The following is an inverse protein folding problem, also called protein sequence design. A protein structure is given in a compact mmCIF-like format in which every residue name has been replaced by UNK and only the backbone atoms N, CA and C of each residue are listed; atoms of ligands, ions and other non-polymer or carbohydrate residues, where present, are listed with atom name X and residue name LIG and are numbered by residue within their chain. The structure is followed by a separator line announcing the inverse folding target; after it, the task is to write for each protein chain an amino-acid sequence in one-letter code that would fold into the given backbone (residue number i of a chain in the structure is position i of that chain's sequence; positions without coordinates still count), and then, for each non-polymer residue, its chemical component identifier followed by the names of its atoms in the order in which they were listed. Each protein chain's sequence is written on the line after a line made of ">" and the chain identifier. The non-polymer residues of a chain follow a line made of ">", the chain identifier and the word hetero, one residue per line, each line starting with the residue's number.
data_IF_112102394291
#
_entry.id   IF_112102394291
#
_cell.length_a   1.000
_cell.length_b   1.000
_cell.length_c   1.000
_cell.angle_alpha   90.00
_cell.angle_beta   90.00
_cell.angle_gamma   90.00
#
_symmetry.space_group_name_H-M   'P 1'
#
loop_
_entity.id
_entity.type
_entity.pdbx_description
1 polymer ?
#
# COMPACT_ATOMS: atom_id res chain seq x y z
N UNK A 1 -19.33 16.31 -14.53
CA UNK A 1 -18.20 15.42 -15.52
C UNK A 1 -16.98 15.55 -14.21
N UNK A 2 -16.59 14.26 -14.30
CA UNK A 2 -15.09 13.95 -13.65
C UNK A 2 -14.07 13.55 -14.00
N UNK A 3 -13.17 14.29 -14.04
CA UNK A 3 -11.82 14.26 -14.80
C UNK A 3 -11.39 12.83 -14.97
N UNK A 4 -11.60 12.26 -13.67
CA UNK A 4 -10.65 10.83 -13.44
C UNK A 4 -11.46 9.66 -14.00
N UNK A 5 -13.02 9.96 -14.22
CA UNK A 5 -13.71 8.81 -15.08
C UNK A 5 -13.69 9.04 -16.57
N UNK A 6 -12.83 10.50 -17.04
CA UNK A 6 -12.79 10.63 -18.41
C UNK A 6 -11.24 9.73 -18.76
N UNK A 7 -10.20 9.79 -18.07
CA UNK A 7 -8.99 8.94 -17.62
C UNK A 7 -8.87 7.58 -17.80
N UNK A 8 -9.76 7.17 -17.49
CA UNK A 8 -10.12 5.78 -17.49
C UNK A 8 -10.71 5.29 -18.89
N UNK A 9 -11.57 5.61 -19.38
CA UNK A 9 -12.18 5.81 -20.57
C UNK A 9 -10.86 4.90 -22.08
N UNK A 10 -11.54 4.12 -22.64
CA UNK A 10 -10.49 3.75 -23.79
C UNK A 10 -10.44 4.83 -24.72
N UNK A 11 -9.11 4.75 -25.59
CA UNK A 11 -8.94 5.53 -26.44
C UNK A 11 -10.39 5.30 -27.66
N UNK A 12 -11.09 4.63 -27.61
CA UNK A 12 -12.14 4.79 -28.56
C UNK A 12 -13.58 5.04 -27.96
N UNK A 13 -13.58 4.80 -26.80
CA UNK A 13 -14.99 5.33 -25.78
C UNK A 13 -14.73 7.77 -25.95
N UNK A 14 -13.09 7.51 -25.84
CA UNK A 14 -12.59 8.72 -25.73
C UNK A 14 -13.28 10.19 -26.92
N UNK A 15 -13.15 8.88 -28.32
CA UNK A 15 -13.09 9.21 -29.60
C UNK A 15 -14.37 9.25 -29.73
N UNK A 16 -15.48 8.71 -29.86
CA UNK A 16 -16.96 8.71 -29.69
C UNK A 16 -17.78 9.48 -28.66
N UNK A 17 -16.97 10.09 -27.63
CA UNK A 17 -17.19 11.05 -27.02
C UNK A 17 -17.04 12.41 -27.62
N UNK A 18 -15.48 12.40 -27.88
CA UNK A 18 -15.59 13.70 -28.49
C UNK A 18 -16.19 14.02 -29.66
N UNK A 19 -16.40 13.32 -30.49
CA UNK A 19 -17.25 12.83 -31.79
C UNK A 19 -18.69 13.90 -31.77
N UNK A 20 -19.31 13.26 -30.48
CA UNK A 20 -20.72 13.57 -29.35
C UNK A 20 -20.54 15.36 -29.35
N UNK A 21 -19.21 15.70 -29.02
CA UNK A 21 -19.44 17.37 -28.52
C UNK A 21 -18.53 17.45 -29.61
N UNK A 22 -18.74 17.18 -31.10
CA UNK A 22 -18.27 17.65 -32.18
C UNK A 22 -16.85 18.56 -32.07
N UNK A 23 -15.85 18.18 -31.61
CA UNK A 23 -14.73 18.06 -31.52
C UNK A 23 -13.92 17.89 -32.99
N UNK A 24 -13.77 18.49 -33.65
CA UNK A 24 -13.29 18.83 -35.27
C UNK A 24 -11.92 17.88 -35.46
N UNK A 25 -11.88 17.06 -36.03
CA UNK A 25 -10.26 16.04 -36.14
C UNK A 25 -9.80 15.56 -34.69
N UNK A 26 -11.00 14.65 -34.14
CA UNK A 26 -10.31 14.12 -32.72
C UNK A 26 -9.88 13.31 -32.99
N UNK A 27 -10.21 11.92 -33.97
CA UNK A 27 -9.50 11.12 -34.88
C UNK A 27 -8.14 11.16 -34.58
N UNK A 28 -7.32 12.44 -35.15
CA UNK A 28 -5.72 12.53 -35.47
C UNK A 28 -4.91 12.86 -33.85
N UNK A 29 -6.19 13.43 -33.10
CA UNK A 29 -5.53 13.28 -31.77
C UNK A 29 -5.08 12.52 -30.91
N UNK A 30 -3.52 12.66 -29.98
CA UNK A 30 -3.39 11.73 -28.93
C UNK A 30 -4.13 11.66 -27.77
N UNK A 31 -4.65 10.91 -26.74
CA UNK A 31 -5.16 10.43 -26.08
C UNK A 31 -5.49 11.80 -24.71
N UNK A 32 -3.90 12.41 -24.58
CA UNK A 32 -4.02 13.68 -23.69
C UNK A 32 -4.40 15.15 -24.59
N UNK A 33 -4.24 14.93 -25.84
CA UNK A 33 -4.58 16.09 -26.58
C UNK A 33 -6.34 15.92 -26.68
N UNK A 34 -6.74 15.21 -27.48
CA UNK A 34 -8.03 14.51 -27.08
C UNK A 34 -9.16 14.91 -26.12
N UNK A 35 -8.49 14.39 -24.66
CA UNK A 35 -8.88 14.47 -23.31
C UNK A 35 -8.47 16.20 -22.97
N UNK A 36 -7.66 17.35 -23.18
CA UNK A 36 -7.84 18.35 -23.07
C UNK A 36 -9.25 18.90 -23.98
N UNK A 37 -8.91 18.46 -25.47
CA UNK A 37 -10.16 19.63 -26.21
C UNK A 37 -11.43 19.05 -25.90
N UNK A 38 -11.90 17.97 -25.23
CA UNK A 38 -12.90 17.22 -24.61
C UNK A 38 -13.26 18.59 -23.40
N UNK A 39 -12.40 18.20 -22.59
CA UNK A 39 -12.48 19.17 -21.23
C UNK A 39 -12.67 20.90 -21.34
N UNK A 40 -11.85 21.08 -22.48
CA UNK A 40 -12.05 22.86 -23.06
C UNK A 40 -13.65 22.84 -23.49
N UNK A 41 -14.11 21.84 -24.40
CA UNK A 41 -15.32 21.88 -24.96
C UNK A 41 -16.59 22.20 -24.05
N UNK A 42 -16.12 20.98 -22.76
CA UNK A 42 -17.17 20.95 -21.56
C UNK A 42 -17.37 21.99 -20.89
N UNK A 43 -16.15 23.04 -20.66
CA UNK A 43 -16.21 24.27 -20.07
C UNK A 43 -16.43 25.55 -20.53
N UNK A 44 -16.58 25.11 -22.01
CA UNK A 44 -17.24 26.55 -23.17
C UNK A 44 -18.89 26.04 -23.02
N UNK A 45 -19.25 24.43 -22.52
CA UNK A 45 -20.50 24.42 -22.50
C UNK A 45 -21.21 24.49 -20.84
N UNK A 46 -20.50 25.32 -20.51
CA UNK A 46 -20.65 25.92 -19.11
C UNK A 46 -20.98 24.18 -18.14
N UNK A 47 -20.90 23.34 -18.46
CA UNK A 47 -20.61 21.99 -17.78
C UNK A 47 -19.66 21.89 -16.82
N UNK A 48 -20.13 22.21 -15.49
CA UNK A 48 -19.02 22.34 -13.87
C UNK A 48 -18.48 20.55 -14.32
N UNK A 49 -16.98 20.78 -14.24
CA UNK A 49 -15.70 19.67 -14.54
C UNK A 49 -15.30 20.28 -12.39
N UNK A 50 -15.28 18.54 -12.40
CA UNK A 50 -14.52 17.87 -10.94
C UNK A 50 -13.17 17.09 -11.29
N UNK A 51 -12.41 17.11 -10.81
CA UNK A 51 -11.32 16.73 -10.79
C UNK A 51 -11.18 16.50 -8.90
N UNK A 52 -10.13 15.48 -8.67
CA UNK A 52 -9.51 14.93 -7.41
C UNK A 52 -7.53 14.72 -7.79
N UNK A 53 -7.28 14.36 -6.98
CA UNK A 53 -5.69 13.78 -6.61
C UNK A 53 -5.52 13.95 -5.10
N UNK A 54 -3.73 13.83 -5.28
CA UNK A 54 -3.65 14.26 -3.82
C UNK A 54 -2.46 14.95 -4.33
N UNK A 55 -2.26 15.81 -3.03
CA UNK A 55 -1.97 17.06 -3.03
C UNK A 55 -0.44 17.09 -2.96
N UNK A 56 0.55 17.10 -3.97
CA UNK A 56 2.10 17.61 -3.29
C UNK A 56 2.24 19.39 -3.46
N UNK A 57 2.57 19.69 -2.51
CA UNK A 57 3.24 21.28 -1.68
C UNK A 57 4.22 21.29 -2.32
N UNK A 58 4.35 22.44 -3.06
CA UNK A 58 5.78 22.75 -3.56
C UNK A 58 6.25 23.71 -2.61
N UNK A 59 7.81 24.05 -2.75
CA UNK A 59 8.42 25.51 -1.81
C UNK A 59 7.74 26.57 -1.77
N UNK A 60 7.39 27.03 -2.91
CA UNK A 60 6.83 28.42 -3.07
C UNK A 60 5.38 28.26 -2.29
N UNK A 61 4.64 27.06 -1.84
CA UNK A 61 3.84 27.21 -1.08
C UNK A 61 2.08 26.79 -2.27
N UNK A 62 2.78 26.49 -3.51
CA UNK A 62 1.03 26.20 -3.85
C UNK A 62 1.72 24.67 -4.41
N UNK A 63 0.42 23.97 -4.85
CA UNK A 63 0.56 22.86 -4.99
C UNK A 63 0.32 22.09 -6.43
N UNK A 64 0.09 20.73 -6.43
CA UNK A 64 -0.56 20.24 -7.52
C UNK A 64 -1.28 18.34 -7.17
N UNK A 65 -2.33 18.22 -7.67
CA UNK A 65 -3.25 17.50 -7.43
C UNK A 65 -2.56 16.41 -8.46
N UNK A 66 -1.78 15.44 -7.72
CA UNK A 66 -1.41 14.37 -8.58
C UNK A 66 -2.20 12.78 -8.67
N UNK A 67 -2.09 12.51 -9.42
CA UNK A 67 -3.06 11.03 -10.28
C UNK A 67 -2.25 10.03 -9.77
N UNK A 68 -3.16 9.08 -9.21
CA UNK A 68 -2.64 7.75 -8.53
C UNK A 68 -2.08 6.66 -9.53
N UNK A 69 -3.16 7.16 -10.95
CA UNK A 69 -2.96 6.21 -12.13
C UNK A 69 -1.53 6.78 -12.71
N UNK A 70 -1.29 8.20 -12.22
CA UNK A 70 -0.09 8.29 -12.67
C UNK A 70 1.26 8.05 -12.03
N UNK A 71 0.65 6.89 -10.59
CA UNK A 71 1.88 6.72 -10.07
C UNK A 71 2.02 8.24 -8.65
N UNK A 72 1.68 9.04 -8.56
CA UNK A 72 1.76 10.14 -8.24
C UNK A 72 2.73 11.36 -8.80
N UNK A 73 3.54 10.81 -10.14
CA UNK A 73 4.04 12.08 -10.83
C UNK A 73 3.85 12.85 -11.78
N UNK A 74 4.81 14.03 -11.72
CA UNK A 74 4.06 15.23 -12.22
C UNK A 74 3.78 15.05 -13.90
N UNK A 75 2.68 15.17 -14.01
CA UNK A 75 2.17 14.81 -15.49
C UNK A 75 1.63 16.99 -15.64
N UNK A 76 1.15 16.46 -17.19
CA UNK A 76 0.40 17.99 -17.84
C UNK A 76 -1.11 17.55 -17.54
N UNK A 77 -2.04 17.28 -16.99
CA UNK A 77 -3.01 16.66 -16.78
C UNK A 77 -3.33 17.14 -15.07
N UNK A 78 -2.07 17.59 -14.23
CA UNK A 78 -2.14 17.94 -12.89
C UNK A 78 -2.80 19.48 -12.71
N UNK A 79 -3.62 19.31 -11.32
CA UNK A 79 -4.77 20.35 -10.82
C UNK A 79 -3.44 21.20 -10.23
N UNK A 80 -3.25 22.27 -10.74
CA UNK A 80 -3.17 23.36 -9.89
C UNK A 80 -3.58 23.78 -8.48
N UNK A 81 -3.29 23.96 -7.26
CA UNK A 81 -3.81 24.61 -6.14
C UNK A 81 -3.13 25.78 -5.76
N UNK A 82 -3.49 26.84 -5.71
CA UNK A 82 -3.09 28.13 -5.15
C UNK A 82 -2.94 27.72 -3.59
N UNK A 83 -1.79 29.05 -3.86
CA UNK A 83 -1.27 28.76 -1.93
C UNK A 83 -2.07 29.67 -1.26
N UNK A 84 -3.20 30.55 -1.57
CA UNK A 84 -4.40 30.82 -0.57
C UNK A 84 -5.21 29.52 -0.70
N UNK A 85 -5.39 28.55 -1.54
CA UNK A 85 -6.18 27.49 -0.88
C UNK A 85 -5.34 27.10 -0.17
N UNK A 86 -4.28 26.52 -0.61
CA UNK A 86 -3.25 25.85 1.05
C UNK A 86 -3.52 26.11 2.25
N UNK A 87 -3.59 27.62 2.27
CA UNK A 87 -3.19 27.99 3.63
C UNK A 87 -4.74 28.15 4.21
N UNK A 88 -5.59 28.99 3.18
CA UNK A 88 -7.33 28.28 4.01
C UNK A 88 -8.10 27.39 4.12
N UNK A 89 -7.43 26.24 3.80
CA UNK A 89 -7.74 25.03 4.12
C UNK A 89 -6.62 23.86 5.07
N UNK A 90 -5.75 25.35 4.90
CA UNK A 90 -4.64 24.45 5.94
C UNK A 90 -3.91 22.87 5.47
N UNK A 91 -4.02 22.68 4.05
CA UNK A 91 -3.79 21.77 2.95
C UNK A 91 -1.97 21.51 3.47
N UNK A 92 -1.66 19.92 3.49
CA UNK A 92 -0.71 19.37 3.43
C UNK A 92 -0.42 18.80 2.17
N UNK A 93 0.66 18.43 2.03
CA UNK A 93 1.45 17.09 1.29
C UNK A 93 0.65 15.52 1.72
N UNK A 94 -0.21 14.98 0.60
CA UNK A 94 -0.59 13.64 1.15
C UNK A 94 -2.55 13.99 1.48
N UNK A 95 -2.72 15.18 1.33
CA UNK A 95 -4.23 15.30 1.34
C UNK A 95 -4.96 14.85 0.26
N UNK A 96 -5.54 14.21 0.18
CA UNK A 96 -6.67 13.80 -1.14
C UNK A 96 -7.85 14.98 -1.78
N UNK A 97 -7.67 15.82 -2.51
CA UNK A 97 -8.75 16.52 -2.49
C UNK A 97 -9.15 16.43 -3.45
N UNK A 98 -10.69 16.62 -3.89
CA UNK A 98 -11.65 16.70 -4.67
C UNK A 98 -12.28 17.96 -4.94
N UNK A 99 -12.44 18.37 -5.72
CA UNK A 99 -13.34 20.11 -6.32
C UNK A 99 -13.13 20.29 -7.56
N UNK A 100 -14.04 21.56 -7.93
CA UNK A 100 -14.81 21.94 -9.00
C UNK A 100 -13.14 22.35 -9.77
N UNK A 101 -13.07 22.22 -10.72
CA UNK A 101 -12.25 22.46 -11.77
C UNK A 101 -12.50 23.56 -12.74
N UNK A 102 -10.83 24.21 -13.15
CA UNK A 102 -11.64 25.31 -14.70
C UNK A 102 -10.68 24.94 -15.18
N UNK A 103 -10.49 25.06 -16.23
CA UNK A 103 -9.64 24.94 -18.03
C UNK A 103 -8.23 26.09 -17.32
N UNK A 104 -7.62 25.64 -18.46
CA UNK A 104 -6.27 26.76 -18.21
C UNK A 104 -6.45 28.49 -19.34
N UNK A 105 -6.12 29.49 -18.65
CA UNK A 105 -6.62 30.51 -18.99
C UNK A 105 -5.65 30.84 -20.05
N UNK A 106 -5.31 31.63 -20.95
CA UNK A 106 -4.41 32.10 -22.45
C UNK A 106 -3.01 32.26 -21.18
N UNK A 107 -1.88 31.34 -21.79
CA UNK A 107 -0.77 31.07 -20.74
C UNK A 107 -0.69 30.73 -19.48
N UNK A 108 -1.75 30.15 -19.38
CA UNK A 108 -1.07 29.06 -18.42
C UNK A 108 -1.53 27.66 -18.96
N UNK A 109 -0.77 26.87 -18.40
CA UNK A 109 -0.61 25.51 -18.30
C UNK A 109 -1.52 24.46 -18.16
N UNK A 110 -1.95 24.73 -16.83
CA UNK A 110 -2.47 23.26 -15.83
C UNK A 110 -3.89 23.96 -15.88
N UNK A 111 -5.35 22.39 -15.22
CA UNK A 111 -5.65 23.10 -14.70
C UNK A 111 -6.05 23.69 -13.65
N UNK A 112 -7.00 24.44 -12.94
CA UNK A 112 -6.51 25.37 -11.88
C UNK A 112 -7.97 24.59 -10.66
N UNK A 113 -7.79 24.10 -9.71
CA UNK A 113 -9.09 24.07 -8.32
C UNK A 113 -9.78 25.49 -8.56
N UNK A 114 -10.60 25.44 -8.52
CA UNK A 114 -11.92 26.53 -8.02
C UNK A 114 -12.32 26.84 -6.78
N UNK A 115 -12.99 25.43 -6.54
CA UNK A 115 -13.52 25.32 -5.15
C UNK A 115 -13.29 23.80 -4.35
N UNK A 116 -13.06 23.63 -3.24
CA UNK A 116 -12.79 22.63 -2.67
C UNK A 116 -14.23 21.89 -1.99
N UNK A 117 -14.62 20.52 -2.59
CA UNK A 117 -15.68 20.01 -2.14
C UNK A 117 -15.37 18.77 -1.20
N UNK A 118 -13.84 18.41 -0.96
CA UNK A 118 -14.17 17.28 -0.34
C UNK A 118 -12.36 17.05 -0.15
N UNK A 119 -11.78 16.54 1.17
CA UNK A 119 -10.66 16.62 1.65
C UNK A 119 -10.11 15.52 2.38
N UNK A 120 -9.75 14.15 1.95
CA UNK A 120 -9.89 12.63 2.73
C UNK A 120 -11.24 12.63 3.14
N UNK A 121 -11.97 12.65 2.16
CA UNK A 121 -13.37 11.91 1.66
C UNK A 121 -14.15 12.53 3.02
N UNK A 122 -14.01 13.78 3.21
CA UNK A 122 -14.85 14.36 4.52
C UNK A 122 -14.73 15.69 3.33
N UNK A 123 -16.29 16.50 4.51
CA UNK A 123 -16.02 18.13 4.33
C UNK A 123 -15.02 19.09 4.93
N UNK A 124 -14.64 19.84 3.97
CA UNK A 124 -13.70 20.88 4.36
C UNK A 124 -13.64 21.32 5.49
N UNK A 125 -15.06 21.95 6.33
CA UNK A 125 -14.98 22.38 7.59
C UNK A 125 -14.68 21.20 9.11
N UNK A 126 -14.59 20.13 8.23
CA UNK A 126 -14.00 18.84 9.53
C UNK A 126 -12.22 19.29 9.85
N UNK A 127 -11.35 19.44 8.38
CA UNK A 127 -10.40 19.94 9.05
C UNK A 127 -9.44 20.59 10.00
N UNK A 128 -10.60 21.60 10.48
CA UNK A 128 -10.39 22.58 12.20
C UNK A 128 -9.71 21.85 12.97
N UNK A 129 -10.97 20.51 13.56
CA UNK A 129 -10.26 18.86 13.94
C UNK A 129 -8.93 18.67 14.34
N UNK A 130 -8.32 18.88 12.62
CA UNK A 130 -7.61 17.45 12.57
C UNK A 130 -6.03 17.72 13.66
N UNK A 131 -5.69 16.74 14.33
CA UNK A 131 -4.39 16.40 14.93
C UNK A 131 -3.69 15.79 13.96
N UNK A 132 -2.16 16.54 13.78
CA UNK A 132 -0.66 15.85 13.51
C UNK A 132 -1.01 14.46 13.81
N UNK A 133 -0.49 14.10 12.52
CA UNK A 133 -0.21 11.95 12.63
C UNK A 133 0.50 12.14 13.61
N UNK A 134 1.94 12.89 13.83
CA UNK A 134 3.17 13.01 14.81
C UNK A 134 2.27 13.08 16.55
N UNK A 135 1.36 13.77 16.28
CA UNK A 135 0.69 13.83 17.83
C UNK A 135 -0.01 12.90 18.36
N UNK A 136 -0.68 11.78 17.70
CA UNK A 136 -1.54 11.04 17.73
C UNK A 136 -1.26 10.26 18.63
N UNK A 137 -1.36 8.99 19.34
CA UNK A 137 -1.09 8.57 20.74
C UNK A 137 -1.38 7.14 20.07
N UNK A 138 -0.12 6.25 20.12
CA UNK A 138 0.42 5.08 19.27
C UNK A 138 -0.37 3.73 20.16
N UNK A 139 -0.62 3.26 20.18
CA UNK A 139 -1.40 1.51 20.74
C UNK A 139 -0.79 0.85 20.06
N UNK A 140 -0.69 -0.47 20.59
CA UNK A 140 -0.43 -1.51 19.90
C UNK A 140 -1.52 -2.08 18.88
N UNK A 141 -1.57 -3.16 18.02
CA UNK A 141 -2.99 -3.89 17.18
C UNK A 141 -3.79 -4.51 18.33
N UNK A 142 -4.99 -3.83 18.35
CA UNK A 142 -6.20 -4.81 19.27
C UNK A 142 -6.91 -5.12 18.57
N UNK A 143 -6.99 -4.70 17.36
CA UNK A 143 -8.30 -5.28 16.31
C UNK A 143 -7.34 -6.07 15.69
N UNK A 144 -8.20 -7.35 15.06
CA UNK A 144 -7.40 -8.41 13.99
C UNK A 144 -8.43 -8.05 13.07
N UNK A 145 -7.30 -8.02 12.02
CA UNK A 145 -7.60 -8.36 10.63
C UNK A 145 -7.27 -9.82 10.21
N UNK A 146 -8.41 -10.00 9.95
CA UNK A 146 -8.84 -11.71 9.52
C UNK A 146 -8.84 -11.68 8.34
N UNK A 147 -8.02 -12.59 7.98
CA UNK A 147 -7.47 -12.97 6.71
C UNK A 147 -8.18 -13.99 6.09
N UNK A 148 -8.18 -15.17 6.98
CA UNK A 148 -9.59 -16.07 6.19
C UNK A 148 -10.90 -15.34 5.98
N UNK A 149 -11.24 -16.13 4.67
CA UNK A 149 -12.16 -15.84 3.72
C UNK A 149 -12.94 -17.35 3.43
N UNK A 150 -14.26 -17.61 2.91
CA UNK A 150 -14.52 -18.80 2.51
C UNK A 150 -14.48 -18.43 0.96
N UNK A 151 -13.52 -19.13 0.07
CA UNK A 151 -12.89 -19.12 -1.41
C UNK A 151 -13.64 -20.23 -2.07
N UNK A 152 -14.40 -20.78 -2.33
CA UNK A 152 -14.97 -22.05 -2.66
C UNK A 152 -13.84 -22.70 -4.06
N UNK A 153 -13.99 -21.32 -4.61
CA UNK A 153 -12.43 -21.17 -5.82
C UNK A 153 -11.65 -21.12 -5.97
N UNK A 154 -10.84 -20.85 -4.79
CA UNK A 154 -9.31 -21.36 -4.57
C UNK A 154 -9.14 -22.02 -3.33
N UNK A 155 -8.55 -23.00 -3.49
CA UNK A 155 -8.01 -24.30 -2.50
C UNK A 155 -6.43 -23.45 -2.12
N UNK A 156 -6.25 -22.09 -2.16
CA UNK A 156 -5.36 -21.69 -1.46
C UNK A 156 -5.39 -21.14 0.38
N UNK A 157 -4.57 -22.08 0.77
CA UNK A 157 -4.31 -21.85 2.69
C UNK A 157 -3.94 -21.16 3.11
N UNK A 158 -3.09 -20.33 1.93
CA UNK A 158 -1.91 -19.32 2.72
C UNK A 158 -2.59 -18.09 3.51
N UNK A 159 -4.06 -17.56 3.77
CA UNK A 159 -4.56 -16.80 4.71
C UNK A 159 -5.24 -17.54 5.76
N UNK A 160 -5.25 -19.01 5.81
CA UNK A 160 -5.37 -19.29 6.76
C UNK A 160 -4.38 -19.73 8.08
N UNK A 161 -3.22 -20.01 7.30
CA UNK A 161 -1.89 -20.54 8.17
C UNK A 161 -1.39 -19.25 8.34
N UNK A 162 -1.51 -17.79 7.71
CA UNK A 162 -0.76 -16.63 8.42
C UNK A 162 -1.94 -16.38 9.34
N UNK A 163 -3.18 -16.46 9.60
CA UNK A 163 -4.28 -16.18 10.80
C UNK A 163 -4.05 -17.23 11.78
N UNK A 164 -3.70 -18.80 11.49
CA UNK A 164 -3.17 -19.55 12.58
C UNK A 164 -1.70 -19.49 13.41
N UNK A 165 -1.01 -18.87 12.36
CA UNK A 165 0.39 -18.82 12.99
C UNK A 165 0.75 -17.34 13.19
N UNK A 166 0.63 -16.27 12.40
CA UNK A 166 0.74 -14.83 12.76
C UNK A 166 0.03 -14.17 12.34
N UNK A 167 -0.99 -13.47 13.72
CA UNK A 167 -2.24 -12.89 13.37
C UNK A 167 -1.89 -11.30 13.56
N UNK A 168 -2.55 -10.65 12.19
CA UNK A 168 -2.20 -9.41 12.36
C UNK A 168 -3.09 -8.72 12.52
N UNK A 169 -2.89 -7.42 12.72
CA UNK A 169 -3.59 -6.40 13.65
C UNK A 169 -3.46 -5.26 13.18
N UNK A 170 -5.13 -4.41 13.06
CA UNK A 170 -4.95 -3.04 12.52
C UNK A 170 -3.51 -2.26 13.60
N UNK A 171 -2.55 -1.30 12.61
CA UNK A 171 -1.54 -1.14 13.25
C UNK A 171 -0.24 -1.37 13.29
N UNK A 172 -0.40 -3.51 12.69
CA UNK A 172 0.74 -3.68 12.40
C UNK A 172 1.93 -2.84 11.56
N UNK A 173 3.22 -3.28 12.28
CA UNK A 173 4.54 -3.77 11.40
C UNK A 173 5.00 -4.50 10.65
N UNK A 174 4.06 -5.81 10.14
CA UNK A 174 4.80 -7.07 9.65
C UNK A 174 5.37 -6.98 8.64
N UNK A 175 7.06 -8.08 8.58
CA UNK A 175 7.60 -8.21 7.85
C UNK A 175 7.53 -9.68 7.53
N UNK A 176 7.05 -9.36 6.06
CA UNK A 176 7.32 -10.90 5.37
C UNK A 176 8.58 -10.91 4.51
N UNK A 177 9.89 -11.70 5.11
CA UNK A 177 10.67 -12.07 4.82
C UNK A 177 11.05 -13.62 4.02
N UNK A 178 11.74 -12.83 2.75
CA UNK A 178 11.40 -13.95 1.89
C UNK A 178 12.73 -13.98 0.83
N UNK A 179 13.47 -15.21 0.93
CA UNK A 179 14.31 -15.91 -0.06
C UNK A 179 13.67 -15.91 -1.61
N UNK A 180 14.63 -15.86 -2.21
CA UNK A 180 13.87 -15.41 -4.08
C UNK A 180 13.39 -16.86 -4.13
N UNK A 181 12.17 -16.30 -4.93
CA UNK A 181 11.33 -17.36 -5.57
C UNK A 181 10.57 -18.54 -4.21
N UNK A 182 10.11 -17.55 -2.97
CA UNK A 182 9.67 -18.04 -2.20
C UNK A 182 7.97 -18.52 -2.04
N UNK A 183 7.61 -17.59 -3.47
CA UNK A 183 6.09 -17.17 -3.67
C UNK A 183 5.78 -15.80 -2.67
N UNK A 184 6.84 -14.84 -2.25
CA UNK A 184 5.96 -13.74 -2.12
C UNK A 184 4.83 -13.24 -2.78
N UNK A 185 5.54 -12.69 -4.05
CA UNK A 185 3.88 -11.88 -4.76
C UNK A 185 2.27 -12.39 -4.61
N UNK A 186 2.46 -13.93 -4.50
CA UNK A 186 1.55 -14.55 -4.19
C UNK A 186 1.02 -14.62 -2.91
N UNK A 187 1.92 -13.91 -1.95
CA UNK A 187 0.94 -14.44 -0.92
C UNK A 187 0.68 -12.86 -0.33
N UNK A 188 1.42 -12.04 -1.11
CA UNK A 188 0.86 -10.27 -1.26
C UNK A 188 -0.20 -10.70 -2.04
N UNK A 189 -0.98 -11.02 -2.90
CA UNK A 189 -2.01 -10.99 -3.60
C UNK A 189 -3.20 -11.50 -2.63
N UNK A 190 -2.60 -12.62 -2.34
CA UNK A 190 -3.60 -13.17 -1.44
C UNK A 190 -4.26 -12.43 -0.21
N UNK A 191 -3.34 -11.93 0.45
CA UNK A 191 -3.61 -10.62 1.67
C UNK A 191 -4.06 -10.02 1.50
N UNK A 192 -3.80 -9.18 0.13
CA UNK A 192 -4.55 -7.94 -0.38
C UNK A 192 -6.14 -8.21 -1.12
N UNK A 193 -6.46 -9.35 -1.11
CA UNK A 193 -7.41 -10.52 -1.67
C UNK A 193 -8.58 -10.43 -0.04
N UNK A 194 -7.85 -11.25 0.63
CA UNK A 194 -8.55 -11.14 1.79
C UNK A 194 -8.94 -9.85 2.70
N UNK A 195 -8.39 -8.77 2.56
CA UNK A 195 -8.32 -7.29 3.14
C UNK A 195 -9.67 -6.64 2.48
N UNK A 196 -9.16 -7.02 1.12
CA UNK A 196 -10.62 -6.33 0.10
C UNK A 196 -12.17 -7.10 0.33
N UNK A 197 -12.10 -8.50 0.96
CA UNK A 197 -12.85 -9.18 1.13
C UNK A 197 -13.88 -9.15 2.29
N UNK A 198 -13.01 -9.14 3.48
CA UNK A 198 -13.36 -9.37 4.68
C UNK A 198 -13.54 -7.57 5.76
N UNK A 199 -12.55 -6.70 4.64
CA UNK A 199 -12.19 -4.93 5.50
C UNK A 199 -12.50 -4.63 4.56
N UNK A 200 -13.77 -4.16 3.83
CA UNK A 200 -14.50 -3.21 3.23
C UNK A 200 -14.05 -1.90 3.45
N UNK A 201 -13.97 -1.26 4.54
CA UNK A 201 -13.77 -0.51 5.45
C UNK A 201 -12.33 0.68 5.12
N UNK A 202 -11.46 -0.50 5.18
CA UNK A 202 -9.99 -0.32 5.03
C UNK A 202 -9.55 -0.10 3.52
N UNK A 203 -8.59 1.04 4.14
CA UNK A 203 -7.86 1.54 2.83
C UNK A 203 -7.02 0.90 2.28
N UNK A 204 -6.67 0.40 0.77
CA UNK A 204 -5.78 -0.30 0.69
C UNK A 204 -4.53 0.20 -0.23
N UNK A 205 -3.76 0.01 -0.09
CA UNK A 205 -2.86 0.68 -0.87
C UNK A 205 -1.33 -0.07 -0.84
N UNK A 206 -0.93 -0.48 -2.24
CA UNK A 206 -0.03 -1.71 -2.69
C UNK A 206 0.93 -0.82 -3.74
N UNK A 207 1.92 -0.68 -3.01
CA UNK A 207 3.37 0.11 -3.33
C UNK A 207 4.56 -1.13 -3.81
N UNK A 208 4.77 -1.19 -4.94
CA UNK A 208 5.94 -1.85 -5.39
C UNK A 208 7.04 -1.07 -5.89
N UNK A 209 7.58 -1.23 -5.63
CA UNK A 209 9.66 -0.83 -5.51
C UNK A 209 10.32 -0.96 -6.38
N UNK A 210 10.37 -1.01 -7.36
CA UNK A 210 11.90 -1.61 -8.75
C UNK A 210 11.32 -2.91 -8.37
N UNK A 211 9.72 -3.66 -8.57
CA UNK A 211 9.49 -4.29 -9.54
C UNK A 211 9.16 -4.55 -10.56
N UNK A 212 8.90 -5.51 -11.75
CA UNK A 212 8.95 -5.80 -13.07
C UNK A 212 7.67 -5.19 -13.40
N UNK A 213 7.43 -4.55 -14.79
CA UNK A 213 6.48 -4.43 -15.30
C UNK A 213 5.22 -5.43 -15.35
N UNK A 214 5.66 -6.62 -15.53
CA UNK A 214 4.74 -8.13 -15.73
C UNK A 214 4.05 -7.73 -14.27
N UNK A 215 4.85 -8.12 -13.43
CA UNK A 215 4.55 -8.03 -11.79
C UNK A 215 3.22 -6.97 -11.17
N UNK A 216 3.84 -5.78 -11.81
CA UNK A 216 2.97 -4.43 -11.44
C UNK A 216 1.09 -4.93 -12.00
N UNK A 217 1.50 -5.42 -13.64
CA UNK A 217 0.26 -5.27 -14.47
C UNK A 217 -0.64 -6.77 -13.70
N UNK A 218 0.15 -7.40 -13.18
CA UNK A 218 -0.50 -8.78 -12.16
C UNK A 218 -1.53 -8.46 -11.33
N UNK A 219 -0.40 -7.32 -10.50
CA UNK A 219 -1.02 -7.30 -9.46
C UNK A 219 -2.55 -6.14 -9.33
N UNK A 220 -2.24 -5.30 -10.28
CA UNK A 220 -3.01 -4.03 -10.65
C UNK A 220 -4.70 -5.04 -11.32
N UNK A 221 -4.67 -6.26 -11.47
CA UNK A 221 -5.45 -6.35 -12.29
C UNK A 221 -5.98 -7.92 -11.35
N UNK A 222 -5.21 -8.19 -9.99
CA UNK A 222 -6.04 -9.02 -9.09
C UNK A 222 -6.31 -8.32 -8.32
N UNK A 223 -5.80 -6.63 -7.58
CA UNK A 223 -6.15 -5.95 -6.43
C UNK A 223 -7.06 -5.16 -6.55
N UNK A 224 -8.31 -4.71 -6.20
CA UNK A 224 -9.16 -3.35 -6.17
C UNK A 224 -8.70 -2.56 -5.38
N UNK A 225 -7.51 -2.33 -5.14
CA UNK A 225 -6.66 -1.01 -4.32
C UNK A 225 -6.23 -0.29 -5.13
N UNK A 226 -5.23 0.72 -4.07
CA UNK A 226 -4.42 1.59 -5.29
C UNK A 226 -3.11 0.89 -5.25
N UNK A 227 -3.22 0.57 -6.53
CA UNK A 227 -1.70 0.15 -7.01
C UNK A 227 -0.71 1.22 -7.39
N UNK A 228 0.12 1.77 -6.65
CA UNK A 228 1.49 2.47 -7.07
C UNK A 228 2.40 1.92 -7.06
N UNK A 229 3.16 2.25 -8.20
CA UNK A 229 4.36 1.12 -8.67
C UNK A 229 5.64 1.94 -9.04
N UNK A 230 6.44 1.92 -8.97
CA UNK A 230 7.88 2.62 -9.47
C UNK A 230 8.78 0.94 -10.14
N UNK A 231 9.02 0.87 -11.65
CA UNK A 231 9.61 0.17 -12.20
C UNK A 231 11.12 -0.34 -12.12
N UNK A 232 11.83 -1.36 -12.25
CA UNK A 232 13.09 -1.15 -12.57
C UNK A 232 13.82 -0.25 -13.28
N UNK A 233 13.37 -0.30 -13.96
CA UNK A 233 14.00 0.56 -15.03
C UNK A 233 13.80 2.70 -14.87
N UNK A 234 13.26 2.70 -13.80
CA UNK A 234 13.27 3.57 -13.49
C UNK A 234 14.10 4.25 -12.67
N UNK A 235 14.43 5.64 -12.25
CA UNK A 235 15.39 6.03 -11.61
C UNK A 235 15.55 6.21 -9.97
N UNK A 236 16.26 5.83 -9.11
CA UNK A 236 16.21 5.56 -7.62
C UNK A 236 15.25 6.77 -7.09
N UNK A 237 15.68 8.35 -7.21
CA UNK A 237 14.61 9.54 -7.02
C UNK A 237 13.76 9.32 -6.86
N UNK A 238 12.78 8.28 -8.44
CA UNK A 238 11.79 8.09 -8.18
C UNK A 238 10.51 7.17 -7.38
N UNK A 239 11.39 5.87 -6.91
CA UNK A 239 11.31 4.91 -6.03
C UNK A 239 11.02 5.80 -4.84
N UNK A 240 11.98 6.54 -4.49
CA UNK A 240 11.67 7.56 -3.19
C UNK A 240 10.78 8.52 -3.28
N UNK A 241 10.83 8.95 -4.41
CA UNK A 241 9.25 10.13 -4.23
C UNK A 241 8.09 9.75 -4.04
N UNK A 242 7.60 8.78 -4.98
CA UNK A 242 6.74 7.40 -4.70
C UNK A 242 6.11 6.90 -3.16
N UNK A 243 7.36 6.58 -3.03
CA UNK A 243 6.92 6.02 -1.33
C UNK A 243 6.83 7.22 -0.51
N UNK A 244 7.36 8.46 -0.55
CA UNK A 244 7.36 9.23 0.48
C UNK A 244 5.52 9.80 -0.06
N UNK A 245 5.10 10.34 -1.54
CA UNK A 245 4.00 10.32 -1.25
C UNK A 245 2.87 9.54 -0.80
N UNK A 246 2.94 8.20 -0.70
CA UNK A 246 1.97 7.31 -0.45
C UNK A 246 2.00 7.47 0.99
N UNK A 247 3.47 7.46 1.81
CA UNK A 247 3.51 7.48 3.34
C UNK A 247 2.56 8.53 3.91
N UNK A 248 3.21 9.75 3.16
CA UNK A 248 2.03 11.24 3.55
C UNK A 248 0.57 10.66 2.99
N UNK A 249 0.20 10.40 1.81
CA UNK A 249 -1.11 10.25 1.83
C UNK A 249 -1.34 9.59 2.93
N UNK A 250 -1.15 7.92 3.45
CA UNK A 250 -1.65 7.38 4.45
C UNK A 250 -2.17 7.98 5.99
N UNK A 251 -0.60 9.15 6.05
CA UNK A 251 -0.85 9.35 7.26
C UNK A 251 -1.98 10.46 7.40
N UNK A 252 -2.54 11.40 6.25
CA UNK A 252 -3.48 12.04 6.43
C UNK A 252 -4.71 11.49 6.59
N UNK A 253 -4.65 9.80 5.58
CA UNK A 253 -5.74 9.46 5.64
C UNK A 253 -6.23 8.75 7.67
N UNK A 254 -4.88 8.65 8.23
CA UNK A 254 -5.32 8.65 9.51
C UNK A 254 -5.65 9.32 10.29
N UNK A 255 -5.54 10.64 10.57
CA UNK A 255 -5.62 12.07 10.61
C UNK A 255 -7.19 11.87 10.76
N UNK A 256 -7.87 11.59 9.84
CA UNK A 256 -9.04 11.48 9.33
C UNK A 256 -10.17 10.05 9.83
N UNK A 257 -9.09 9.58 10.93
CA UNK A 257 -9.69 8.22 11.53
C UNK A 257 -10.08 7.43 10.62
N UNK A 258 -9.01 7.31 9.68
CA UNK A 258 -9.26 6.29 8.88
C UNK A 258 -8.42 5.13 8.83
N UNK A 259 -8.95 3.40 8.44
CA UNK A 259 -7.47 2.77 8.52
C UNK A 259 -7.09 2.28 7.16
N UNK A 260 -5.83 2.16 7.10
CA UNK A 260 -4.76 2.16 5.85
C UNK A 260 -4.08 0.99 6.31
N UNK A 261 -4.25 0.48 5.34
CA UNK A 261 -3.08 -1.36 4.90
C UNK A 261 -2.27 -0.67 3.73
N UNK A 262 -0.82 -0.73 4.10
CA UNK A 262 0.16 -0.94 3.28
C UNK A 262 0.83 -1.97 3.00
N UNK A 263 0.69 -2.64 1.79
CA UNK A 263 1.25 -3.25 1.26
C UNK A 263 2.54 -3.28 0.17
N UNK A 264 4.02 -3.37 0.76
CA UNK A 264 4.86 -3.06 0.34
C UNK A 264 5.77 -3.84 -0.22
N UNK A 265 5.76 -4.15 -1.53
CA UNK A 265 7.26 -4.75 -2.18
C UNK A 265 8.34 -3.97 -2.88
N UNK A 266 9.27 -3.81 -2.07
CA UNK A 266 9.67 -4.51 -1.03
C UNK A 266 10.57 -3.23 -0.02
N UNK A 267 10.25 -3.31 1.51
CA UNK A 267 11.31 -2.39 1.96
C UNK A 267 12.94 -2.92 2.21
N UNK A 268 13.10 -3.51 1.09
CA UNK A 268 15.20 -4.03 0.93
C UNK A 268 15.17 -3.27 -0.20
N UNK A 269 14.87 -2.85 -1.47
CA UNK A 269 14.33 -2.15 -2.58
C UNK A 269 14.22 -0.52 -2.21
N UNK A 270 13.34 -0.33 -1.32
CA UNK A 270 13.00 0.80 -1.12
C UNK A 270 14.25 1.50 -0.09
N UNK A 271 14.83 0.48 0.55
CA UNK A 271 16.32 1.11 1.32
C UNK A 271 17.36 1.24 0.46
N UNK A 272 17.81 0.37 -0.50
CA UNK A 272 18.75 0.80 -1.44
C UNK A 272 18.11 1.85 -2.39
N UNK A 273 17.00 2.25 -2.56
CA UNK A 273 16.59 3.71 -3.33
C UNK A 273 17.22 4.68 -2.74
N UNK A 274 17.12 4.66 -1.02
CA UNK A 274 16.95 5.87 -0.88
C UNK A 274 18.96 5.75 -0.38
N UNK A 275 19.82 4.66 0.20
CA UNK A 275 20.97 4.97 0.15
C UNK A 275 21.70 5.23 -1.28
N UNK A 276 21.15 5.14 -2.52
CA UNK A 276 21.10 5.70 -3.75
C UNK A 276 21.48 7.14 -4.03
N UNK A 277 20.46 7.83 -3.09
CA UNK A 277 19.76 8.92 -3.09
C UNK A 277 20.13 9.83 -2.47
N UNK A 278 20.27 9.70 -1.27
CA UNK A 278 21.06 10.40 0.33
C UNK A 278 22.42 10.91 -0.28
N UNK A 279 22.72 12.29 0.31
CA UNK A 279 24.23 12.79 0.42
C UNK A 279 24.98 12.06 1.31
N UNK A 280 26.09 11.70 0.71
CA UNK A 280 26.85 10.72 1.21
C UNK A 280 27.45 11.62 2.54
N UNK A 281 27.11 10.39 4.12
CA UNK A 281 27.23 11.14 5.04
C UNK A 281 29.43 10.57 5.32
N UNK A 282 29.75 10.56 4.19
CA UNK A 282 30.88 9.93 4.88
C UNK A 282 31.48 8.60 5.58
N UNK A 283 30.34 8.45 5.99
CA UNK A 283 30.59 7.44 6.71
C UNK A 283 29.66 5.58 6.78
N UNK A 284 30.09 4.82 5.89
CA UNK A 284 29.96 3.85 5.12
C UNK A 284 29.60 2.59 6.18
N UNK A 285 28.75 2.25 6.57
CA UNK A 285 28.52 0.94 7.83
C UNK A 285 28.85 -0.26 6.61
N UNK A 286 29.04 -1.69 7.18
CA UNK A 286 29.47 -2.82 6.35
C UNK A 286 28.20 -3.01 5.79
N UNK A 287 28.44 -3.34 4.06
CA UNK A 287 27.72 -4.10 2.47
C UNK A 287 27.39 -2.71 1.85
N UNK A 288 28.32 -1.92 2.16
CA UNK A 288 28.03 0.02 1.47
C UNK A 288 26.72 0.45 1.90
N UNK A 289 25.80 0.46 3.00
CA UNK A 289 25.16 1.35 3.27
C UNK A 289 25.88 2.42 4.45
N UNK A 290 25.00 3.79 3.65
CA UNK A 290 25.49 4.93 4.31
C UNK A 290 24.76 4.92 5.65
N UNK A 291 25.09 5.37 6.21
CA UNK A 291 24.91 5.89 8.16
C UNK A 291 23.27 6.15 8.32
N UNK A 292 23.21 7.14 6.91
CA UNK A 292 22.13 8.10 7.18
C UNK A 292 20.87 7.28 6.28
N UNK A 293 21.71 6.59 5.24
CA UNK A 293 20.27 6.19 4.04
C UNK A 293 19.16 5.38 4.99
N UNK A 294 19.57 4.96 5.94
CA UNK A 294 18.17 4.27 6.46
C UNK A 294 17.27 4.55 7.41
N UNK A 295 17.50 5.88 7.47
CA UNK A 295 16.69 6.80 8.63
C UNK A 295 15.30 6.98 7.50
N UNK A 296 15.31 7.23 6.88
CA UNK A 296 14.11 7.59 6.22
C UNK A 296 13.09 5.91 5.75
N UNK A 297 13.53 4.95 5.48
CA UNK A 297 12.61 3.80 5.33
C UNK A 297 12.19 3.29 6.57
N UNK A 298 13.22 3.66 7.89
CA UNK A 298 12.68 3.52 8.65
C UNK A 298 11.92 4.41 9.55
N UNK A 299 11.78 5.44 9.30
CA UNK A 299 10.39 6.37 9.81
C UNK A 299 9.23 5.89 8.75
N UNK A 300 9.49 5.72 7.81
CA UNK A 300 8.35 5.11 6.73
C UNK A 300 7.89 3.79 7.65
N UNK A 301 8.18 2.54 7.44
CA UNK A 301 8.16 1.54 8.15
C UNK A 301 7.25 1.82 9.78
N UNK A 302 8.35 2.34 10.35
CA UNK A 302 7.65 2.83 11.99
C UNK A 302 6.69 3.93 11.80
N UNK A 303 6.19 4.30 10.86
CA UNK A 303 4.60 4.79 10.87
C UNK A 303 3.97 4.14 11.22
N UNK A 304 3.71 2.76 11.01
CA UNK A 304 2.29 2.02 11.39
C UNK A 304 2.63 2.15 12.79
N UNK A 305 1.25 1.94 13.18
CA UNK A 305 0.43 2.50 14.64
C UNK A 305 -1.07 2.41 14.81
N UNK A 306 -1.68 1.51 15.64
CA UNK A 306 -2.67 1.45 16.10
C UNK A 306 -2.65 3.09 17.01
N UNK A 307 -4.20 3.91 16.45
CA UNK A 307 -4.23 5.17 17.41
C UNK A 307 -5.76 5.17 18.02
N UNK A 308 -5.39 5.89 19.47
CA UNK A 308 -6.11 5.95 20.22
C UNK A 308 -7.42 6.64 19.95
N UNK A 309 -6.85 7.73 19.27
CA UNK A 309 -8.00 9.02 18.70
C UNK A 309 -8.72 8.48 17.65
N UNK A 310 -8.49 7.00 17.20
CA UNK A 310 -8.96 6.46 16.30
C UNK A 310 -8.29 6.01 14.76
N UNK A 311 -8.33 5.23 14.18
CA UNK A 311 -7.85 4.73 12.94
C UNK A 311 -6.77 4.02 13.21
N UNK A 312 -5.81 3.70 11.80
CA UNK A 312 -4.63 2.77 12.13
C UNK A 312 -3.79 2.53 10.83
N UNK A 313 -2.82 2.43 10.75
CA UNK A 313 -2.09 2.14 9.71
C UNK A 313 -1.15 1.17 10.11
N UNK A 314 -1.54 0.32 9.24
CA UNK A 314 -1.04 -1.02 8.71
C UNK A 314 0.47 -1.17 8.21
N UNK A 315 1.74 -1.12 8.18
CA UNK A 315 2.70 -1.79 6.77
C UNK A 315 2.71 -2.89 7.23
N UNK A 316 2.57 -4.00 6.00
CA UNK A 316 2.85 -5.02 5.81
C UNK A 316 3.87 -5.02 4.39
N UNK A 317 5.58 -5.13 4.96
CA UNK A 317 6.55 -5.34 3.72
C UNK A 317 7.18 -6.43 3.54
N UNK A 318 7.39 -6.79 2.70
CA UNK A 318 8.42 -7.62 1.98
C UNK A 318 9.94 -7.17 2.27
N UNK A 319 10.25 -8.08 3.07
CA UNK A 319 12.47 -7.83 3.53
C UNK A 319 12.84 -9.39 2.32
N UNK A 320 13.76 -8.89 1.55
CA UNK A 320 14.50 -9.70 0.99
C UNK A 320 15.59 -10.44 1.31
N UNK A 321 16.10 -11.47 1.42
CA UNK A 321 17.59 -12.49 2.20
C UNK A 321 17.83 -13.65 1.29
N UNK A 322 18.74 -13.46 1.60
CA UNK A 322 19.71 -15.15 0.78
C UNK A 322 19.54 -14.46 -0.93
N UNK A 323 19.86 -13.27 -1.16
CA UNK A 323 20.20 -12.75 -2.49
C UNK A 323 21.58 -12.67 -2.74
N UNK A 324 22.56 -13.14 -1.71
CA UNK A 324 23.91 -12.86 -1.85
C UNK A 324 24.55 -11.80 -1.81
N UNK A 325 23.48 -10.76 -1.27
CA UNK A 325 24.00 -9.25 -1.54
C UNK A 325 23.85 -8.69 0.69
N UNK A 326 25.57 -8.57 0.49
CA UNK A 326 25.60 -7.77 2.01
C UNK A 326 25.19 -6.95 2.54
N UNK A 327 24.62 -6.09 1.58
CA UNK A 327 23.36 -4.80 1.57
C UNK A 327 22.51 -5.43 1.85
N UNK A 328 21.82 -6.55 1.55
CA UNK A 328 20.54 -7.01 2.00
C UNK A 328 20.61 -7.11 3.46
N UNK A 329 21.69 -8.01 4.11
CA UNK A 329 21.46 -8.61 4.94
C UNK A 329 21.45 -7.38 6.32
N UNK A 330 22.61 -6.59 5.89
CA UNK A 330 22.30 -5.26 6.84
C UNK A 330 20.98 -4.37 6.70
N UNK A 331 20.49 -4.69 5.37
CA UNK A 331 19.23 -3.71 5.39
C UNK A 331 17.89 -4.43 6.31
N UNK A 332 18.13 -5.84 6.12
CA UNK A 332 17.30 -6.88 6.83
C UNK A 332 17.16 -6.98 8.24
N UNK A 333 18.27 -6.53 8.77
CA UNK A 333 19.01 -6.57 10.22
C UNK A 333 18.24 -5.61 11.16
N UNK A 334 18.57 -4.45 10.42
CA UNK A 334 18.18 -2.82 10.85
C UNK A 334 16.47 -2.94 10.61
N UNK A 335 15.64 -3.57 10.07
CA UNK A 335 14.27 -3.71 9.88
C UNK A 335 13.77 -4.80 10.87
N UNK A 336 14.36 -5.67 11.48
CA UNK A 336 13.99 -7.04 11.93
C UNK A 336 13.65 -6.31 13.56
N UNK A 337 14.57 -5.34 13.83
CA UNK A 337 14.16 -4.98 15.18
C UNK A 337 13.42 -3.74 15.50
N UNK A 338 12.39 -3.38 14.39
CA UNK A 338 11.54 -2.22 13.96
C UNK A 338 10.01 -2.99 13.58
N UNK A 339 9.85 -3.69 13.41
CA UNK A 339 8.59 -4.94 13.04
C UNK A 339 8.56 -5.55 14.83
N UNK A 340 7.14 -5.84 14.48
CA UNK A 340 6.18 -6.67 15.70
C UNK A 340 5.28 -7.65 15.18
N UNK A 341 5.83 -8.23 13.61
CA UNK A 341 5.36 -9.26 13.50
C UNK A 341 6.31 -9.95 12.49
N UNK A 342 6.52 -11.30 11.89
CA UNK A 342 7.73 -11.72 11.29
C UNK A 342 6.85 -13.30 10.54
N UNK A 343 6.63 -13.41 8.75
CA UNK A 343 5.87 -13.92 8.57
C UNK A 343 7.06 -14.52 7.86
N UNK A 344 8.42 -15.92 8.27
CA UNK A 344 9.16 -16.03 6.98
C UNK A 344 8.95 -17.24 6.45
N UNK A 345 9.78 -16.93 4.98
CA UNK A 345 9.07 -17.99 4.03
C UNK A 345 10.33 -18.68 4.64
N UNK A 346 10.63 -20.02 3.95
CA UNK A 346 11.50 -20.91 3.89
C UNK A 346 11.89 -21.72 2.30
N UNK A 347 12.72 -21.64 1.66
CA UNK A 347 13.30 -21.70 0.23
C UNK A 347 13.34 -23.67 0.21
N UNK A 348 13.60 -24.13 1.89
CA UNK A 348 13.46 -25.73 1.52
C UNK A 348 12.03 -26.20 1.35
N UNK A 349 11.03 -25.59 1.54
CA UNK A 349 9.81 -25.62 1.44
C UNK A 349 9.10 -25.07 0.11
N UNK A 350 9.39 -24.07 -0.37
CA UNK A 350 9.03 -23.70 -1.74
C UNK A 350 10.22 -25.12 -2.66
N UNK A 351 11.26 -25.10 -2.63
CA UNK A 351 11.81 -26.07 -3.72
C UNK A 351 11.10 -27.52 -3.56
N UNK A 352 10.41 -27.96 -2.25
CA UNK A 352 9.51 -29.19 -2.54
C UNK A 352 8.36 -28.63 -3.07
N UNK A 353 7.34 -27.26 -3.43
CA UNK A 353 6.71 -27.21 -4.61
C UNK A 353 5.48 -27.18 -3.14
N UNK A 354 5.63 -26.77 -1.90
CA UNK A 354 4.87 -26.91 -0.53
C UNK A 354 4.16 -25.62 -0.54
N UNK A 355 3.26 -24.87 -0.76
CA UNK A 355 2.86 -23.34 -0.36
C UNK A 355 1.12 -23.40 0.20
N UNK A 356 1.19 -22.40 1.21
CA UNK A 356 2.45 -21.63 1.13
C UNK A 356 3.74 -21.65 2.15
N UNK A 357 4.67 -21.68 1.29
CA UNK A 357 6.23 -22.04 2.04
C UNK A 357 6.68 -20.98 3.52
N UNK A 358 5.52 -20.50 4.24
CA UNK A 358 5.69 -20.57 5.69
C UNK A 358 7.03 -21.33 6.68
N UNK A 359 7.69 -20.46 7.45
CA UNK A 359 8.34 -20.94 8.40
C UNK A 359 7.74 -21.28 9.37
N UNK A 360 6.66 -21.89 10.04
CA UNK A 360 5.76 -22.04 10.89
C UNK A 360 6.19 -21.85 12.44
N UNK A 361 7.71 -22.05 12.46
CA UNK A 361 8.52 -22.47 13.95
C UNK A 361 8.82 -20.66 14.20
N UNK A 362 9.46 -20.16 12.84
CA UNK A 362 9.96 -18.86 13.05
C UNK A 362 9.29 -17.85 13.05
N UNK A 363 8.05 -18.04 12.63
CA UNK A 363 7.25 -16.54 12.15
C UNK A 363 6.37 -16.58 13.55
N UNK A 364 5.79 -15.34 13.71
CA UNK A 364 5.03 -15.06 14.63
C UNK A 364 4.46 -13.18 14.82
N UNK A 365 3.95 -13.40 15.67
CA UNK A 365 3.07 -11.62 16.06
C UNK A 365 3.65 -11.54 17.59
N UNK A 366 4.51 -10.66 18.22
CA UNK A 366 4.53 -9.94 19.47
C UNK A 366 2.71 -9.49 19.72
N UNK A 367 2.80 -10.05 21.26
CA UNK A 367 1.17 -9.28 21.70
C UNK A 367 0.13 -9.66 21.13
N UNK A 368 0.41 -11.28 20.64
CA UNK A 368 -0.83 -12.14 19.75
C UNK A 368 -1.86 -12.27 20.48
N UNK A 369 -1.62 -11.87 22.08
CA UNK A 369 -2.87 -12.20 23.43
C UNK A 369 -3.73 -10.80 22.91
N UNK A 370 -3.54 -9.87 22.66
CA UNK A 370 -4.30 -8.49 22.19
C UNK A 370 -5.14 -9.00 21.07
N UNK A 371 -5.01 -9.70 20.12
CA UNK A 371 -5.31 -10.03 18.77
C UNK A 371 -6.63 -11.28 19.10
N UNK A 372 -6.19 -11.99 19.71
CA UNK A 372 -6.82 -13.47 19.85
C UNK A 372 -7.76 -13.66 21.49
N UNK A 373 -8.58 -14.24 20.94
CA UNK A 373 -9.40 -14.35 22.39
C UNK A 373 -8.46 -15.51 23.39
N UNK A 374 -8.86 -15.64 24.41
CA UNK A 374 -7.89 -16.63 25.64
C UNK A 374 -8.09 -17.78 25.02
N UNK A 375 -9.48 -18.38 24.85
CA UNK A 375 -9.60 -19.78 24.45
C UNK A 375 -9.13 -20.55 22.98
N UNK A 376 -8.70 -19.39 21.99
CA UNK A 376 -8.13 -19.44 20.76
C UNK A 376 -6.51 -19.73 21.04
N UNK A 377 -5.98 -18.79 21.28
CA UNK A 377 -4.79 -18.23 22.25
C UNK A 377 -3.92 -19.82 22.45
N UNK A 378 -4.96 -20.36 23.59
CA UNK A 378 -4.35 -21.74 24.60
C UNK A 378 -4.56 -22.86 23.17
N UNK A 379 -5.08 -22.88 22.66
CA UNK A 379 -5.31 -23.88 21.22
C UNK A 379 -4.35 -23.52 20.41
N UNK A 380 -3.65 -22.69 20.02
CA UNK A 380 -2.64 -22.17 19.11
C UNK A 380 -1.29 -22.27 19.82
N UNK A 381 -1.01 -21.77 21.16
CA UNK A 381 -0.04 -22.35 21.48
C UNK A 381 -0.30 -24.07 22.01
N UNK A 382 -1.29 -24.90 21.99
CA UNK A 382 -0.98 -26.38 21.83
C UNK A 382 -0.38 -26.59 20.48
N UNK A 383 -1.18 -25.98 19.29
CA UNK A 383 -0.57 -26.32 17.62
C UNK A 383 0.67 -26.13 17.72
N UNK A 384 1.02 -25.04 18.35
CA UNK A 384 2.69 -24.73 17.97
C UNK A 384 3.63 -25.83 18.52
N UNK A 385 3.59 -26.39 20.09
CA UNK A 385 3.98 -27.23 20.75
C UNK A 385 4.09 -28.98 20.41
N UNK A 386 2.81 -29.10 18.88
CA UNK A 386 2.74 -30.33 18.42
C UNK A 386 3.61 -30.00 17.27
N UNK A 387 3.74 -28.88 16.48
CA UNK A 387 4.20 -28.65 15.19
C UNK A 387 5.81 -28.52 15.51
N UNK A 388 6.39 -27.79 16.27
CA UNK A 388 7.59 -27.07 16.73
C UNK A 388 8.81 -28.82 16.35
N UNK A 389 8.07 -29.60 17.27
CA UNK A 389 9.19 -31.23 16.91
C UNK A 389 9.45 -31.76 16.07
N UNK A 390 8.44 -31.19 14.78
CA UNK A 390 8.27 -32.27 13.16
C UNK A 390 9.47 -31.50 12.37
N UNK A 391 9.76 -30.12 12.77
CA UNK A 391 10.59 -29.30 12.24
C UNK A 391 9.86 -28.37 10.95
N UNK A 392 10.42 -27.80 9.97
CA UNK A 392 9.59 -26.62 9.18
C UNK A 392 8.70 -27.30 8.22
N UNK A 393 9.30 -28.09 7.18
CA UNK A 393 9.04 -28.82 6.32
C UNK A 393 7.68 -29.98 6.73
N UNK A 394 8.12 -30.94 7.30
CA UNK A 394 7.00 -31.55 8.05
C UNK A 394 5.76 -31.42 8.90
N UNK A 395 6.30 -30.40 9.85
CA UNK A 395 4.89 -29.49 10.68
C UNK A 395 4.23 -28.60 9.41
N UNK A 396 4.59 -28.20 8.52
CA UNK A 396 3.73 -27.43 7.64
C UNK A 396 2.99 -28.25 6.55
N UNK A 397 3.53 -29.35 6.09
CA UNK A 397 2.83 -30.59 5.32
C UNK A 397 1.65 -30.79 6.17
N UNK A 398 2.19 -31.32 7.92
CA UNK A 398 1.04 -32.25 8.53
C UNK A 398 -0.43 -30.79 8.60
N UNK A 399 0.34 -29.47 8.82
CA UNK A 399 -0.80 -28.30 9.47
C UNK A 399 -1.73 -28.22 7.84
N UNK A 400 -0.78 -28.05 6.61
CA UNK A 400 -1.72 -27.81 5.67
C UNK A 400 -2.86 -29.09 5.08
N UNK A 401 -2.33 -30.50 5.62
CA UNK A 401 -3.22 -31.38 5.48
C UNK A 401 -4.35 -32.12 6.10
N UNK A 402 -4.23 -31.42 7.55
CA UNK A 402 -5.23 -31.04 8.59
C UNK A 402 -6.05 -29.79 8.19
N UNK A 403 -5.64 -28.68 7.75
CA UNK A 403 -6.68 -27.50 7.28
C UNK A 403 -7.46 -27.88 6.20
N UNK A 404 -7.03 -28.97 5.32
CA UNK A 404 -7.92 -29.44 4.13
C UNK A 404 -9.31 -30.35 4.45
N UNK A 405 -9.19 -30.97 5.33
CA UNK A 405 -9.79 -31.66 6.87
C UNK A 405 -10.92 -30.84 7.17
N UNK A 406 -10.69 -29.60 7.27
CA UNK A 406 -11.76 -28.14 7.65
C UNK A 406 -12.40 -27.17 6.80
N UNK A 407 -13.11 -26.53 7.13
CA UNK A 407 -13.18 -25.55 6.10
C UNK A 407 -13.03 -23.93 6.69
N UNK A 408 -13.04 -24.29 7.52
CA UNK A 408 -12.61 -22.74 9.06
C UNK A 408 -11.75 -23.11 9.81
N UNK A 409 -10.79 -22.19 10.39
CA UNK A 409 -9.54 -21.98 11.48
C UNK A 409 -11.08 -22.84 12.67
N UNK A 410 -11.87 -22.13 13.45
CA UNK A 410 -13.01 -22.60 13.93
C UNK A 410 -13.06 -24.00 13.77
N UNK A 411 -13.59 -24.44 12.72
CA UNK A 411 -13.83 -26.12 12.75
C UNK A 411 -12.56 -26.62 13.24
N UNK A 412 -11.31 -26.35 12.34
CA UNK A 412 -9.85 -27.18 12.47
C UNK A 412 -9.50 -27.16 14.02
N UNK A 413 -9.96 -25.87 15.05
CA UNK A 413 -9.87 -25.92 16.27
C UNK A 413 -10.18 -26.65 17.22
N UNK A 414 -11.96 -26.67 16.46
CA UNK A 414 -12.88 -27.67 17.91
C UNK A 414 -12.63 -29.21 17.03
N UNK A 415 -11.92 -29.58 15.45
CA UNK A 415 -11.49 -30.72 15.70
C UNK A 415 -10.38 -31.20 16.48
N UNK A 416 -9.51 -30.02 17.10
CA UNK A 416 -8.45 -30.48 18.08
C UNK A 416 -8.94 -30.93 19.32
N UNK A 417 -10.11 -30.65 19.71
CA UNK A 417 -10.76 -31.03 20.74
C UNK A 417 -11.09 -32.32 21.00
N UNK A 418 -11.45 -32.98 20.31
CA UNK A 418 -11.37 -34.56 20.02
C UNK A 418 -10.31 -35.78 19.55
#
# INVERSE_FOLDING_TARGET
>A
MNLQELKRKTPAELLAFAEELEIENASSLRKQDMLFAILKQLAENDVPISGDGVLEVLSDGFGFLRSPEANYLPGPDDIYVSPSQVRRFGLRTGDTVEGQIRSPRDGERYFALLKVNGINFDEPDRLRQRINFDNLTPLYPEEKLILEFDDSTRKDLTTRVIDLITPLGKGQRALIVSPPRAGKTVMLQNIAHAMMVNHPEVYLIVLLIDERPEEVTDMARSVRGEVISSTFDEPAQRHVQIAEMVIEKAKRLVEHKRDVVILLDSITRLARAYNTVVPSSGKVLTGGVDANALQRPKRFFGAARNIEEGGSLTIIATALIDTGSRMDEVIFEEFKGTGNSEIILDRKVADKRTFPSIDITKSGTRKEELLVDRGVLSKRWVLRRVLTPMGTVDGLEFLINKLKESKSNAEFFDAMNT
#
